data_IF_578742583317
#
_entry.id   IF_578742583317
#
_cell.length_a   1.000
_cell.length_b   1.000
_cell.length_c   1.000
_cell.angle_alpha   90.00
_cell.angle_beta   90.00
_cell.angle_gamma   90.00
#
_symmetry.space_group_name_H-M   'P 1'
#
loop_
_entity.id
_entity.type
_entity.pdbx_description
1 polymer ?
#
# COMPACT_ATOMS: atom_id res chain seq x y z
N UNK A 1 6.95 2.43 12.05
CA UNK A 1 5.39 3.17 11.42
C UNK A 1 6.02 4.88 11.68
N UNK A 2 6.85 5.09 13.16
CA UNK A 2 7.00 6.25 12.75
C UNK A 2 8.10 6.89 14.20
N UNK A 3 9.25 7.89 13.61
CA UNK A 3 10.63 7.96 14.70
C UNK A 3 10.33 9.28 14.74
N UNK A 4 9.69 9.63 15.70
CA UNK A 4 9.80 11.35 16.46
C UNK A 4 10.50 11.72 17.33
N UNK A 5 11.06 10.72 18.08
CA UNK A 5 11.97 11.02 19.23
C UNK A 5 11.00 11.61 20.65
N UNK A 6 9.83 10.78 20.59
CA UNK A 6 8.68 11.39 21.86
C UNK A 6 9.06 10.91 23.06
N UNK A 7 9.12 11.76 24.33
CA UNK A 7 9.17 10.89 25.70
C UNK A 7 8.27 11.33 26.47
N UNK A 8 7.13 11.74 25.89
CA UNK A 8 5.70 11.91 27.06
C UNK A 8 4.97 10.76 27.13
N UNK A 9 5.23 9.46 26.20
CA UNK A 9 4.22 8.70 27.17
C UNK A 9 2.78 8.66 26.90
N UNK A 10 2.00 7.99 28.03
CA UNK A 10 1.01 7.77 27.77
C UNK A 10 0.05 7.27 26.60
N UNK A 11 0.48 6.91 25.57
CA UNK A 11 -0.09 5.95 24.40
C UNK A 11 -0.56 7.21 23.67
N UNK A 12 0.50 8.79 23.69
CA UNK A 12 0.37 9.36 22.73
C UNK A 12 1.33 9.49 21.02
N UNK A 13 2.04 8.70 21.42
CA UNK A 13 2.98 8.06 20.14
C UNK A 13 1.35 7.06 19.45
N UNK A 14 0.97 6.51 19.86
CA UNK A 14 -0.04 5.60 19.49
C UNK A 14 -1.54 6.40 18.94
N UNK A 15 -1.91 7.39 19.60
CA UNK A 15 -2.80 8.05 19.22
C UNK A 15 -1.98 8.40 17.51
N UNK A 16 -1.00 8.90 17.68
CA UNK A 16 -0.48 9.95 16.30
C UNK A 16 -0.43 8.76 15.37
N UNK A 17 0.01 7.34 15.38
CA UNK A 17 -0.37 6.38 14.85
C UNK A 17 -1.60 6.27 14.03
N UNK A 18 -2.68 6.47 14.46
CA UNK A 18 -4.21 6.38 14.44
C UNK A 18 -4.24 6.58 12.76
N UNK A 19 -4.02 7.84 12.38
CA UNK A 19 -4.07 8.26 11.18
C UNK A 19 -3.83 7.43 9.44
N UNK A 20 -2.47 7.04 10.19
CA UNK A 20 -1.43 5.71 9.44
C UNK A 20 -2.29 4.54 9.08
N UNK A 21 -3.02 4.04 10.33
CA UNK A 21 -3.55 2.93 10.43
C UNK A 21 -5.28 3.08 9.79
N UNK A 22 -5.86 4.28 9.61
CA UNK A 22 -6.75 4.48 9.06
C UNK A 22 -6.63 4.50 7.38
N UNK A 23 -5.56 5.13 7.20
CA UNK A 23 -5.13 5.25 5.63
C UNK A 23 -4.58 3.97 5.07
N UNK A 24 -4.22 3.05 5.96
CA UNK A 24 -3.50 1.99 5.58
C UNK A 24 -4.64 0.82 5.16
N UNK A 25 -6.46 0.85 5.98
CA UNK A 25 -7.37 0.68 5.99
C UNK A 25 -7.83 0.95 4.49
N UNK A 26 -8.04 2.26 4.49
CA UNK A 26 -8.52 2.84 3.11
C UNK A 26 -7.87 2.54 2.37
N UNK A 27 -6.60 2.63 1.90
CA UNK A 27 -5.57 2.01 0.87
C UNK A 27 -6.30 0.44 0.40
N UNK A 28 -6.47 -0.08 1.57
CA UNK A 28 -6.80 -1.85 1.23
C UNK A 28 -8.01 -1.67 0.32
N UNK A 29 -9.28 -0.99 1.20
CA UNK A 29 -10.48 -0.73 0.55
C UNK A 29 -11.09 -0.23 -0.60
N UNK A 30 -10.51 0.80 -1.46
CA UNK A 30 -10.65 2.07 -1.72
C UNK A 30 -9.41 2.21 -3.11
N UNK A 31 -8.25 1.41 -2.68
CA UNK A 31 -7.58 1.71 -4.13
C UNK A 31 -8.10 0.63 -5.14
N UNK A 32 -8.26 0.77 -6.19
CA UNK A 32 -8.31 0.20 -7.73
C UNK A 32 -7.18 -0.47 -7.86
N UNK A 33 -7.37 -1.78 -7.79
CA UNK A 33 -6.64 -2.77 -8.85
C UNK A 33 -5.32 -2.37 -10.44
N UNK A 34 -4.55 -2.74 -10.16
CA UNK A 34 -3.97 -2.21 -11.67
C UNK A 34 -5.00 -2.83 -13.02
N UNK A 35 -5.69 -3.86 -12.82
CA UNK A 35 -6.63 -3.82 -14.02
C UNK A 35 -7.82 -2.64 -14.03
N UNK A 36 -8.73 -2.37 -12.83
CA UNK A 36 -9.39 -1.48 -13.41
C UNK A 36 -9.16 0.04 -13.10
N UNK A 37 -7.27 -0.08 -12.95
CA UNK A 37 -6.81 1.54 -13.05
C UNK A 37 -6.35 1.62 -14.72
N UNK A 38 -6.30 0.16 -15.03
CA UNK A 38 -5.71 0.14 -16.48
C UNK A 38 -4.19 -0.01 -16.40
N UNK A 39 -3.63 0.10 -15.61
CA UNK A 39 -2.28 0.22 -15.74
C UNK A 39 -1.25 -0.93 -16.24
N UNK A 40 -0.80 -0.46 -17.45
CA UNK A 40 -0.26 -1.77 -18.07
C UNK A 40 1.26 -2.18 -18.16
N UNK A 41 2.25 -2.54 -17.63
CA UNK A 41 3.46 -3.48 -17.20
C UNK A 41 3.62 -4.54 -16.63
N UNK A 42 4.29 -5.17 -16.49
CA UNK A 42 4.55 -6.63 -15.78
C UNK A 42 3.65 -6.37 -14.34
N UNK A 43 2.53 -7.06 -14.45
CA UNK A 43 2.14 -7.82 -13.31
C UNK A 43 1.40 -8.99 -13.45
N UNK A 44 2.24 -9.75 -13.89
CA UNK A 44 2.14 -11.14 -13.98
C UNK A 44 1.70 -11.49 -14.96
N UNK A 45 2.37 -11.15 -16.41
CA UNK A 45 2.33 -11.59 -17.50
C UNK A 45 3.45 -13.03 -17.89
N UNK A 46 3.25 -14.03 -17.83
CA UNK A 46 3.74 -15.22 -18.53
C UNK A 46 3.89 -15.59 -19.95
N UNK A 47 4.66 -14.43 -20.49
CA UNK A 47 5.40 -13.54 -21.65
C UNK A 47 5.55 -15.37 -22.86
N UNK A 48 3.96 -15.82 -22.81
CA UNK A 48 3.81 -17.27 -23.90
C UNK A 48 3.82 -16.98 -25.05
N UNK A 49 4.03 -15.37 -25.71
CA UNK A 49 3.83 -15.60 -26.87
C UNK A 49 5.13 -14.99 -27.93
N UNK A 50 6.47 -14.95 -26.67
CA UNK A 50 7.82 -14.66 -27.56
C UNK A 50 8.34 -16.05 -28.07
N UNK A 51 7.63 -16.99 -28.16
CA UNK A 51 7.88 -18.42 -29.13
C UNK A 51 7.65 -17.84 -30.24
N UNK A 52 8.12 -17.54 -31.25
CA UNK A 52 7.75 -17.72 -32.70
C UNK A 52 8.86 -18.86 -33.27
N UNK A 53 8.24 -19.95 -33.33
CA UNK A 53 8.64 -21.04 -34.52
C UNK A 53 7.59 -21.89 -34.14
#
# INVERSE_FOLDING_TARGET
>A
LVNLDLRLGEGTGALLALPILDAAVATLNEMATFDEANVSGPAGEIIESDIID
#
